data_IF_034758381952
#
_entry.id   IF_034758381952
#
_cell.length_a   1.000
_cell.length_b   1.000
_cell.length_c   1.000
_cell.angle_alpha   90.00
_cell.angle_beta   90.00
_cell.angle_gamma   90.00
#
_symmetry.space_group_name_H-M   'P 1'
#
loop_
_entity.id
_entity.type
_entity.pdbx_description
1 polymer ?
#
# COMPACT_ATOMS: atom_id res chain seq x y z
N UNK A 1 35.47 -4.16 -25.08
CA UNK A 1 34.56 -3.55 -24.47
C UNK A 1 33.32 -3.87 -24.80
N UNK A 2 32.83 -5.52 -24.39
CA UNK A 2 31.66 -6.14 -25.16
C UNK A 2 30.36 -5.53 -24.71
N UNK A 3 29.63 -4.63 -25.70
CA UNK A 3 28.27 -4.38 -25.48
C UNK A 3 27.04 -5.58 -25.73
N UNK A 4 26.74 -5.94 -24.05
CA UNK A 4 26.07 -7.00 -24.12
C UNK A 4 24.80 -6.55 -24.22
N UNK A 5 24.09 -6.63 -25.72
CA UNK A 5 22.89 -6.77 -26.37
C UNK A 5 21.82 -7.19 -25.57
N UNK A 6 21.32 -5.88 -25.06
CA UNK A 6 19.80 -6.10 -23.90
C UNK A 6 18.80 -6.70 -24.45
N UNK A 7 18.32 -7.75 -24.46
CA UNK A 7 17.38 -8.67 -25.05
C UNK A 7 16.47 -8.17 -24.38
N UNK A 8 15.33 -7.29 -25.48
CA UNK A 8 14.15 -7.11 -24.89
C UNK A 8 13.04 -8.18 -25.09
N UNK A 9 12.36 -7.78 -23.84
CA UNK A 9 11.35 -8.60 -23.72
C UNK A 9 10.06 -9.12 -24.87
N UNK A 10 9.61 -10.28 -25.63
CA UNK A 10 8.70 -10.71 -26.07
C UNK A 10 7.51 -9.73 -26.04
N UNK A 11 7.30 -9.74 -24.42
CA UNK A 11 5.35 -9.22 -23.95
C UNK A 11 5.71 -7.83 -24.21
N UNK A 12 6.77 -7.35 -24.03
CA UNK A 12 6.92 -5.97 -23.61
C UNK A 12 8.57 -5.22 -24.50
N UNK A 13 8.44 -5.22 -26.07
CA UNK A 13 9.79 -4.71 -26.05
C UNK A 13 10.25 -3.34 -26.04
N UNK A 14 9.96 -2.67 -25.53
CA UNK A 14 10.24 -1.33 -24.65
C UNK A 14 10.72 -1.57 -23.16
N UNK A 15 10.43 -3.11 -22.76
CA UNK A 15 11.15 -3.26 -21.45
C UNK A 15 12.39 -4.56 -21.39
N UNK A 16 13.04 -4.92 -20.31
CA UNK A 16 13.86 -5.73 -20.31
C UNK A 16 13.41 -7.00 -20.44
N UNK A 17 14.05 -8.38 -20.84
CA UNK A 17 13.71 -9.40 -20.79
C UNK A 17 13.77 -9.85 -19.87
N UNK A 18 13.65 -10.46 -18.85
CA UNK A 18 13.74 -11.11 -17.70
C UNK A 18 13.82 -13.11 -17.45
N UNK A 19 12.66 -13.72 -17.85
CA UNK A 19 12.67 -15.20 -18.31
C UNK A 19 11.39 -15.07 -19.23
N UNK A 20 11.67 -16.33 -19.64
CA UNK A 20 10.97 -17.16 -21.06
C UNK A 20 10.25 -16.34 -21.98
N UNK A 21 11.29 -15.57 -22.51
CA UNK A 21 10.71 -14.15 -23.31
C UNK A 21 9.64 -12.70 -22.64
N UNK A 22 9.68 -13.08 -21.67
CA UNK A 22 8.61 -11.97 -20.41
C UNK A 22 9.54 -11.01 -20.06
N UNK A 23 9.32 -9.85 -19.62
CA UNK A 23 9.42 -8.97 -18.73
C UNK A 23 9.14 -9.26 -17.68
N UNK A 24 10.00 -8.79 -16.28
CA UNK A 24 9.78 -9.17 -15.11
C UNK A 24 8.34 -9.38 -14.60
N UNK A 25 7.64 -8.26 -14.50
CA UNK A 25 5.97 -8.32 -14.49
C UNK A 25 5.40 -9.23 -14.77
N UNK A 26 5.07 -9.76 -16.37
CA UNK A 26 4.76 -10.46 -16.99
C UNK A 26 5.48 -11.73 -16.41
N UNK A 27 6.53 -11.94 -16.51
CA UNK A 27 7.06 -12.85 -16.20
C UNK A 27 6.45 -13.57 -14.68
N UNK A 28 6.43 -12.62 -13.51
CA UNK A 28 6.08 -13.07 -11.92
C UNK A 28 4.35 -13.03 -11.92
N UNK A 29 3.43 -12.22 -12.80
CA UNK A 29 2.06 -12.66 -13.53
C UNK A 29 1.61 -13.80 -13.87
N UNK A 30 2.72 -14.49 -14.66
CA UNK A 30 2.20 -15.85 -15.21
C UNK A 30 2.87 -16.79 -13.94
N UNK A 31 4.02 -16.85 -13.39
CA UNK A 31 4.68 -17.55 -12.61
C UNK A 31 4.34 -17.53 -11.22
N UNK A 32 3.85 -16.20 -11.06
CA UNK A 32 3.92 -15.66 -8.92
C UNK A 32 2.96 -15.48 -8.69
N UNK A 33 1.71 -15.40 -9.27
CA UNK A 33 0.32 -15.06 -8.54
C UNK A 33 -0.37 -16.09 -7.23
N UNK A 34 -0.01 -17.38 -7.55
CA UNK A 34 -1.02 -18.58 -7.32
C UNK A 34 0.33 -19.60 -6.84
N UNK A 35 1.04 -20.29 -7.02
CA UNK A 35 2.09 -21.43 -7.16
C UNK A 35 2.64 -21.63 -5.49
N UNK A 36 3.39 -20.19 -4.80
CA UNK A 36 3.57 -19.94 -3.71
C UNK A 36 2.44 -20.63 -2.66
N UNK A 37 1.53 -19.61 -2.64
CA UNK A 37 0.06 -19.96 -1.76
C UNK A 37 -0.33 -21.25 -1.98
N UNK A 38 -0.30 -21.84 -3.09
CA UNK A 38 -1.43 -23.16 -3.66
C UNK A 38 -0.05 -24.29 -3.14
N UNK A 39 1.14 -24.48 -3.16
CA UNK A 39 2.32 -25.04 -2.81
C UNK A 39 2.05 -25.36 -1.20
N UNK A 40 2.15 -24.21 -0.93
CA UNK A 40 2.40 -24.07 0.61
C UNK A 40 1.05 -24.14 1.57
N UNK A 41 0.21 -23.67 1.17
CA UNK A 41 -1.46 -23.61 2.04
C UNK A 41 -2.70 -24.65 1.04
N UNK A 42 -2.48 -24.38 -0.42
CA UNK A 42 -3.05 -25.79 -1.30
C UNK A 42 -4.50 -25.19 -0.97
N UNK A 43 -5.13 -26.12 -0.77
CA UNK A 43 -7.00 -26.31 -0.66
C UNK A 43 -6.99 -25.88 1.38
N UNK A 44 -5.90 -25.67 2.24
CA UNK A 44 -6.38 -25.52 3.56
C UNK A 44 -6.13 -23.37 3.08
N UNK A 45 -6.10 -23.06 2.38
CA UNK A 45 -5.44 -21.52 2.11
C UNK A 45 -6.97 -21.01 2.52
N UNK A 46 -8.18 -21.31 2.71
CA UNK A 46 -9.55 -20.37 2.72
C UNK A 46 -9.86 -20.87 4.45
N UNK A 47 -9.10 -22.32 5.29
CA UNK A 47 -8.86 -22.15 6.29
C UNK A 47 -7.72 -21.00 6.63
N UNK A 48 -6.35 -20.89 6.33
CA UNK A 48 -5.61 -20.11 6.72
C UNK A 48 -6.42 -18.56 6.85
N UNK A 49 -7.07 -18.20 5.75
CA UNK A 49 -7.46 -16.95 5.39
C UNK A 49 -8.25 -16.42 6.79
N UNK A 50 -9.42 -17.87 7.07
CA UNK A 50 -10.19 -17.06 8.37
C UNK A 50 -9.69 -17.33 9.56
N UNK A 51 -8.37 -18.12 9.82
CA UNK A 51 -7.68 -18.26 10.94
C UNK A 51 -7.33 -16.56 11.29
N UNK A 52 -6.85 -15.93 9.83
CA UNK A 52 -6.09 -14.77 10.14
C UNK A 52 -7.32 -14.21 10.12
N UNK A 53 -8.29 -14.13 9.23
CA UNK A 53 -9.03 -12.87 9.67
C UNK A 53 -10.66 -13.03 10.91
N UNK A 54 -10.02 -14.46 11.93
CA UNK A 54 -10.31 -14.18 13.15
C UNK A 54 -9.35 -14.59 14.49
N UNK A 55 -7.96 -14.03 13.66
CA UNK A 55 -6.76 -13.52 14.65
C UNK A 55 -6.96 -12.01 15.45
N UNK A 56 -6.66 -12.23 16.68
CA UNK A 56 -6.50 -11.25 17.44
C UNK A 56 -5.66 -10.05 16.69
N UNK A 57 -4.33 -10.31 15.78
CA UNK A 57 -3.47 -9.72 15.32
C UNK A 57 -4.62 -9.13 13.71
N UNK A 58 -5.84 -9.61 12.87
CA UNK A 58 -6.46 -8.82 12.31
C UNK A 58 -7.26 -7.85 13.16
N UNK A 59 -7.81 -8.38 13.86
CA UNK A 59 -9.08 -7.52 15.05
C UNK A 59 -8.03 -6.24 14.93
N UNK A 60 -7.21 -6.56 15.25
CA UNK A 60 -6.29 -5.08 16.39
C UNK A 60 -6.23 -4.32 14.83
N UNK A 61 -5.22 -4.91 13.73
CA UNK A 61 -5.29 -4.03 12.41
C UNK A 61 -6.62 -3.05 12.29
N UNK A 62 -7.63 -4.04 12.06
CA UNK A 62 -9.03 -3.77 11.85
C UNK A 62 -9.38 -2.08 12.63
N UNK A 63 -9.05 -2.28 14.00
CA UNK A 63 -9.25 -0.86 14.64
C UNK A 63 -8.45 -0.10 14.90
N UNK A 64 -7.07 -0.36 14.09
CA UNK A 64 -6.27 0.71 13.80
C UNK A 64 -6.60 1.83 12.53
N UNK A 65 -7.36 0.84 11.40
CA UNK A 65 -7.49 1.19 10.36
C UNK A 65 -8.78 1.97 11.03
N UNK A 66 -9.77 1.63 11.71
CA UNK A 66 -11.51 2.53 11.89
C UNK A 66 -10.43 3.76 12.35
N UNK A 67 -9.62 3.76 13.66
CA UNK A 67 -9.58 4.52 14.52
C UNK A 67 -8.57 6.00 13.77
N UNK A 68 -7.57 5.38 12.62
CA UNK A 68 -7.16 5.79 11.28
C UNK A 68 -8.22 6.56 10.61
N UNK A 69 -9.13 6.16 10.04
CA UNK A 69 -10.48 6.59 9.25
C UNK A 69 -11.10 7.58 9.98
N UNK A 70 -11.56 7.09 10.83
CA UNK A 70 -12.32 8.18 11.99
C UNK A 70 -11.46 9.46 12.33
N UNK A 71 -10.38 9.40 12.67
CA UNK A 71 -9.77 10.62 12.93
C UNK A 71 -9.84 11.74 11.33
N UNK A 72 -9.06 10.91 10.31
CA UNK A 72 -8.61 11.79 9.39
C UNK A 72 -10.86 12.55 8.92
N UNK A 73 -11.67 11.40 8.98
CA UNK A 73 -12.94 11.49 8.29
C UNK A 73 -13.03 13.37 9.05
N UNK A 74 -12.79 13.30 10.14
CA UNK A 74 -12.83 14.28 11.46
C UNK A 74 -12.49 15.25 10.94
N UNK A 75 -11.05 15.46 10.80
CA UNK A 75 -10.37 16.66 9.95
C UNK A 75 -10.46 16.80 8.81
N UNK A 76 -10.83 16.40 7.91
CA UNK A 76 -11.54 16.59 6.56
C UNK A 76 -12.88 17.15 6.22
N UNK A 77 -13.93 16.70 7.28
CA UNK A 77 -15.37 16.58 7.21
C UNK A 77 -15.67 15.90 5.93
N UNK A 78 -15.30 14.43 5.88
CA UNK A 78 -15.83 13.86 4.88
C UNK A 78 -15.78 12.09 5.57
N UNK A 79 -17.75 12.36 5.91
CA UNK A 79 -17.64 10.52 6.38
C UNK A 79 -17.22 9.76 5.89
N UNK A 80 -17.52 9.36 4.90
CA UNK A 80 -16.56 8.04 4.39
C UNK A 80 -15.28 8.82 3.61
N UNK A 81 -13.82 8.94 4.11
CA UNK A 81 -12.57 8.94 3.29
C UNK A 81 -12.04 7.69 2.43
N UNK A 82 -12.13 7.68 1.74
CA UNK A 82 -11.04 6.83 0.94
C UNK A 82 -9.85 6.59 1.17
N UNK A 83 -9.32 6.40 2.24
CA UNK A 83 -7.66 6.21 2.17
C UNK A 83 -6.47 6.47 1.11
N UNK A 84 -7.12 5.99 0.07
CA UNK A 84 -5.87 5.72 -0.74
C UNK A 84 -5.95 7.33 -1.86
N UNK A 85 -7.29 7.61 -1.70
CA UNK A 85 -7.79 9.08 -2.57
C UNK A 85 -6.99 10.08 -1.50
N UNK A 86 -7.46 10.38 -0.30
CA UNK A 86 -6.73 10.87 0.79
C UNK A 86 -5.27 11.27 1.02
N UNK A 87 -4.70 10.06 0.59
CA UNK A 87 -3.32 10.20 0.51
C UNK A 87 -2.79 10.60 -0.59
N UNK A 88 -3.33 10.99 -2.01
CA UNK A 88 -3.31 11.47 -3.18
C UNK A 88 -3.72 12.98 -3.67
N UNK A 89 -4.79 12.95 -2.94
CA UNK A 89 -5.40 14.78 -2.60
C UNK A 89 -4.53 15.62 -2.01
N UNK A 90 -3.55 16.36 -3.15
CA UNK A 90 -3.13 17.55 -2.33
C UNK A 90 -3.58 18.55 -1.37
N UNK A 91 -4.90 18.93 -1.52
CA UNK A 91 -5.70 19.57 -0.70
C UNK A 91 -5.77 18.96 0.82
N UNK A 92 -6.38 17.63 0.68
CA UNK A 92 -6.63 16.59 1.90
C UNK A 92 -5.25 16.78 2.24
N UNK A 93 -4.22 16.41 1.93
CA UNK A 93 -2.59 16.26 2.53
C UNK A 93 -2.17 17.51 3.01
N UNK A 94 -2.66 18.68 3.04
CA UNK A 94 -2.70 20.16 3.20
C UNK A 94 -3.17 20.34 4.55
N UNK A 95 -4.37 19.90 4.47
CA UNK A 95 -5.60 20.08 5.42
C UNK A 95 -4.55 19.30 6.88
N UNK A 96 -4.45 17.87 6.36
CA UNK A 96 -3.76 17.05 7.69
C UNK A 96 -2.32 17.89 8.34
N UNK A 97 -1.38 18.17 7.09
CA UNK A 97 -0.64 18.70 7.46
C UNK A 97 -0.58 20.49 8.45
N UNK A 98 -1.65 20.80 7.77
CA UNK A 98 -2.09 21.97 8.98
C UNK A 98 -2.28 21.53 10.19
N UNK A 99 -3.16 20.40 10.49
CA UNK A 99 -3.37 19.89 11.31
C UNK A 99 -2.52 19.54 12.49
N UNK A 100 -1.55 18.76 11.88
CA UNK A 100 -0.12 18.69 12.32
C UNK A 100 0.63 19.76 13.23
N UNK A 101 0.98 20.23 11.84
CA UNK A 101 1.26 21.56 12.79
C UNK A 101 1.05 22.33 13.83
N UNK A 102 -0.27 22.49 13.73
CA UNK A 102 -0.92 22.98 15.01
C UNK A 102 -0.85 21.83 16.04
N UNK A 103 -0.45 20.50 16.00
CA UNK A 103 -0.49 20.02 17.44
C UNK A 103 -1.94 19.17 17.19
N UNK A 104 -2.91 19.40 16.30
CA UNK A 104 -4.11 18.81 16.41
C UNK A 104 -4.11 17.35 17.39
N UNK A 105 -5.07 17.39 18.29
CA UNK A 105 -5.19 16.29 19.05
C UNK A 105 -5.88 14.93 18.80
N UNK A 106 -6.66 15.12 17.29
CA UNK A 106 -6.93 14.03 17.01
C UNK A 106 -5.98 13.40 16.12
N UNK A 107 -5.40 14.67 15.24
CA UNK A 107 -4.08 13.39 14.25
C UNK A 107 -3.28 12.83 15.29
N UNK A 108 -2.80 13.63 15.95
CA UNK A 108 -1.66 13.23 16.84
C UNK A 108 -1.91 11.91 17.60
N UNK A 109 -2.97 11.87 17.98
CA UNK A 109 -3.59 10.93 18.51
C UNK A 109 -3.64 9.41 17.38
N UNK A 110 -3.49 9.20 16.59
CA UNK A 110 -3.47 8.17 15.74
C UNK A 110 -2.03 8.70 14.70
N UNK A 111 -1.41 9.55 15.26
CA UNK A 111 -0.19 9.36 14.24
C UNK A 111 0.60 8.28 14.40
N UNK A 112 1.08 7.46 15.68
CA UNK A 112 1.73 6.70 15.34
C UNK A 112 1.53 5.48 14.46
N UNK A 113 -0.03 5.15 14.69
CA UNK A 113 -1.06 4.70 13.32
C UNK A 113 -0.26 4.49 12.14
N UNK A 114 -0.25 5.76 11.45
CA UNK A 114 -0.37 6.23 10.22
C UNK A 114 1.46 5.61 9.59
N UNK A 115 1.23 4.59 8.33
CA UNK A 115 2.18 3.75 7.55
C UNK A 115 3.13 4.87 7.52
N UNK A 116 4.34 4.41 7.25
CA UNK A 116 5.34 5.29 6.61
C UNK A 116 5.42 6.38 5.58
N UNK A 117 4.55 5.36 4.39
CA UNK A 117 4.10 5.96 3.41
C UNK A 117 2.92 7.23 3.80
N UNK A 118 2.37 6.92 4.21
CA UNK A 118 1.46 8.24 5.12
C UNK A 118 1.98 9.55 5.45
N UNK A 119 2.33 9.18 6.69
CA UNK A 119 3.93 10.22 7.52
C UNK A 119 4.50 10.79 6.20
N UNK A 120 5.10 10.31 5.18
CA UNK A 120 5.70 10.79 4.20
C UNK A 120 4.84 11.63 3.55
N UNK A 121 3.42 11.35 2.98
CA UNK A 121 2.76 11.77 2.17
C UNK A 121 2.51 13.21 2.54
N UNK A 122 2.16 13.19 4.74
CA UNK A 122 1.75 14.20 4.76
C UNK A 122 3.12 15.58 5.27
N UNK A 123 4.27 14.79 5.56
CA UNK A 123 5.85 15.34 6.45
C UNK A 123 6.76 15.52 4.98
N UNK A 124 6.35 14.96 3.74
CA UNK A 124 7.46 14.71 3.01
C UNK A 124 7.29 16.37 2.65
N UNK A 125 8.52 17.04 2.32
CA UNK A 125 8.68 17.70 1.40
C UNK A 125 8.28 17.72 0.12
N UNK A 126 7.62 18.40 -0.45
CA UNK A 126 7.27 18.77 -1.82
C UNK A 126 9.03 18.98 -2.53
N UNK A 127 9.68 17.85 -3.16
CA UNK A 127 10.22 18.05 -3.25
C UNK A 127 10.31 18.45 -4.48
N UNK A 128 10.21 19.27 -5.28
CA UNK A 128 9.95 20.08 -6.38
C UNK A 128 10.87 19.46 -7.82
#
# INVERSE_FOLDING_TARGET
MSITERRMADCHPTRKHYAKGLCQQCYRKENFSTDYVTQKFGDRLPDYRRKYEESSKSRERASRYYHVRTAIAKLLDRPEPKMREVFSDPVAIATLRAALDRGDPILTKVWSDLTKKQKKAIYGQLDE
#
